data_IF_987707876425
#
_entry.id   IF_987707876425
#
_cell.length_a   1.000
_cell.length_b   1.000
_cell.length_c   1.000
_cell.angle_alpha   90.00
_cell.angle_beta   90.00
_cell.angle_gamma   90.00
#
_symmetry.space_group_name_H-M   'P 1'
#
loop_
_entity.id
_entity.type
_entity.pdbx_description
1 polymer ?
#
# COMPACT_ATOMS: atom_id res chain seq x y z
N UNK A 1 9.24 -21.76 31.57
CA UNK A 1 7.81 -22.23 31.55
C UNK A 1 7.43 -21.50 30.49
N UNK A 2 7.62 -20.11 30.23
CA UNK A 2 7.44 -19.38 29.39
C UNK A 2 7.65 -19.77 27.74
N UNK A 3 9.27 -20.47 27.62
CA UNK A 3 9.65 -20.90 25.94
C UNK A 3 9.08 -22.63 25.80
N UNK A 4 8.98 -23.09 26.55
CA UNK A 4 7.46 -24.39 26.37
C UNK A 4 6.34 -24.03 26.09
N UNK A 5 5.70 -23.08 26.40
CA UNK A 5 4.68 -22.41 26.01
C UNK A 5 5.04 -21.99 24.42
N UNK A 6 5.64 -20.75 24.16
CA UNK A 6 6.24 -20.70 23.42
C UNK A 6 6.56 -21.86 22.33
N UNK A 7 7.15 -22.82 22.58
CA UNK A 7 7.50 -23.55 21.32
C UNK A 7 6.41 -24.69 21.13
N UNK A 8 5.29 -24.74 21.82
CA UNK A 8 4.30 -25.46 22.09
C UNK A 8 3.30 -24.87 20.94
N UNK A 9 3.11 -23.80 20.87
CA UNK A 9 1.83 -22.49 20.75
C UNK A 9 2.30 -21.28 20.57
N UNK A 10 3.05 -21.15 19.31
CA UNK A 10 3.95 -19.86 18.98
C UNK A 10 2.66 -18.93 18.82
N UNK A 11 1.50 -19.04 18.35
CA UNK A 11 0.23 -18.44 18.28
C UNK A 11 -0.47 -17.69 19.08
N UNK A 12 0.12 -17.76 20.93
CA UNK A 12 -0.12 -17.93 21.96
C UNK A 12 0.96 -16.94 22.83
N UNK A 13 2.30 -16.75 21.84
CA UNK A 13 3.03 -15.38 22.33
C UNK A 13 2.22 -14.38 22.01
N UNK A 14 2.75 -13.49 23.05
CA UNK A 14 2.02 -12.53 23.07
C UNK A 14 2.61 -10.82 22.85
N UNK A 15 2.47 -9.47 22.56
CA UNK A 15 3.69 -8.57 22.37
C UNK A 15 2.60 -7.30 23.22
N UNK A 16 3.25 -6.66 24.34
CA UNK A 16 2.62 -5.36 24.63
C UNK A 16 1.86 -4.15 23.68
N UNK A 17 0.53 -3.73 23.40
CA UNK A 17 0.29 -3.23 22.24
C UNK A 17 1.27 -1.24 22.45
N UNK A 18 0.78 -1.67 24.17
CA UNK A 18 0.99 0.16 24.24
C UNK A 18 1.63 -0.22 25.27
N UNK A 19 2.15 1.21 25.37
CA UNK A 19 3.76 1.32 26.72
C UNK A 19 3.48 1.12 27.95
N UNK A 20 2.57 1.42 28.39
CA UNK A 20 1.89 0.95 29.44
C UNK A 20 0.01 0.57 29.70
N UNK A 21 0.28 -0.13 28.84
CA UNK A 21 -1.19 -1.40 28.42
C UNK A 21 -1.31 -2.19 28.71
N UNK A 22 -2.87 -2.68 29.19
CA UNK A 22 -2.89 -3.78 29.29
C UNK A 22 -3.41 -4.92 28.41
N UNK A 23 -3.25 -4.24 27.06
CA UNK A 23 -3.43 -5.10 25.50
C UNK A 23 -2.30 -5.26 25.28
N UNK A 24 -2.53 -7.12 24.79
CA UNK A 24 -1.26 -7.42 24.23
C UNK A 24 -2.07 -8.28 22.55
N UNK A 25 -1.08 -8.01 21.30
CA UNK A 25 -1.51 -8.69 20.41
C UNK A 25 -0.53 -10.50 20.40
N UNK A 26 -1.16 -10.97 20.50
CA UNK A 26 -1.20 -12.41 19.96
C UNK A 26 -0.22 -12.66 18.66
N UNK A 27 0.14 -13.75 18.37
CA UNK A 27 0.78 -14.33 16.87
C UNK A 27 0.04 -14.08 16.59
N UNK A 28 -1.22 -14.84 16.47
CA UNK A 28 -2.11 -15.10 15.30
C UNK A 28 -2.96 -13.46 15.20
N UNK A 29 -2.84 -12.90 15.71
CA UNK A 29 -3.13 -11.56 15.03
C UNK A 29 -4.23 -10.49 16.25
N UNK A 30 -4.46 -11.67 17.42
CA UNK A 30 -5.38 -11.43 18.09
C UNK A 30 -5.00 -10.29 19.12
N UNK A 31 -6.62 -9.49 19.65
CA UNK A 31 -5.85 -8.72 20.73
C UNK A 31 -6.34 -9.02 22.20
N UNK A 32 -5.46 -9.50 23.12
CA UNK A 32 -6.21 -9.64 24.45
C UNK A 32 -5.59 -9.08 25.41
N UNK A 33 -6.42 -9.01 26.73
CA UNK A 33 -6.46 -8.16 27.94
C UNK A 33 -5.90 -8.95 28.87
N UNK A 34 -4.48 -8.56 29.35
CA UNK A 34 -4.70 -8.63 31.09
C UNK A 34 -5.74 -8.13 32.16
N UNK A 35 -5.92 -8.77 33.38
CA UNK A 35 -6.62 -8.02 34.38
C UNK A 35 -6.14 -7.04 35.30
N UNK A 36 -6.73 -5.55 35.57
CA UNK A 36 -6.59 -4.58 36.19
C UNK A 36 -5.44 -5.30 36.74
N UNK A 37 -4.15 -4.36 36.94
CA UNK A 37 -3.29 -4.26 38.26
C UNK A 37 -2.23 -5.86 38.15
N UNK A 38 -2.66 -6.38 36.97
CA UNK A 38 -1.46 -7.47 36.61
C UNK A 38 -0.26 -6.62 36.81
N UNK A 39 0.97 -8.27 37.59
CA UNK A 39 1.99 -7.77 37.48
C UNK A 39 3.12 -7.84 36.08
N UNK A 40 2.41 -8.80 35.52
CA UNK A 40 2.63 -8.81 33.72
C UNK A 40 2.71 -8.02 32.62
N UNK A 41 1.80 -6.48 33.42
CA UNK A 41 1.47 -5.53 32.84
C UNK A 41 2.89 -4.21 32.66
N UNK A 42 4.05 -5.06 33.37
CA UNK A 42 5.33 -4.47 33.32
C UNK A 42 6.35 -5.01 32.11
N UNK A 43 5.71 -6.42 32.00
CA UNK A 43 6.46 -6.98 30.69
C UNK A 43 6.10 -6.69 29.47
N UNK A 44 7.03 -6.71 28.34
CA UNK A 44 6.51 -6.62 27.30
C UNK A 44 6.22 -7.35 26.16
N UNK A 45 6.60 -8.70 26.58
CA UNK A 45 6.48 -9.96 26.32
C UNK A 45 6.11 -11.02 27.30
N UNK A 46 4.75 -11.67 26.70
CA UNK A 46 4.44 -12.54 27.55
C UNK A 46 3.66 -13.96 26.63
N UNK A 47 4.06 -15.13 27.45
CA UNK A 47 3.47 -16.56 26.94
C UNK A 47 2.30 -16.67 27.50
N UNK A 48 1.38 -16.83 26.77
CA UNK A 48 -0.52 -16.85 27.20
C UNK A 48 -0.25 -18.46 27.32
N UNK A 49 -0.69 -18.95 28.67
CA UNK A 49 -1.15 -20.49 28.70
C UNK A 49 -2.47 -20.52 28.93
N UNK A 50 -3.45 -19.73 28.91
CA UNK A 50 -4.65 -19.40 28.81
C UNK A 50 -5.49 -18.32 28.89
N UNK A 51 -6.73 -18.26 27.52
CA UNK A 51 -7.29 -16.94 27.27
C UNK A 51 -8.72 -17.48 27.05
N UNK A 52 -9.66 -16.88 27.21
CA UNK A 52 -10.89 -16.87 26.48
C UNK A 52 -11.10 -16.64 25.16
N UNK A 53 -11.96 -17.40 24.58
CA UNK A 53 -12.18 -17.63 23.16
C UNK A 53 -12.96 -16.99 22.15
N UNK A 54 -13.45 -15.71 23.46
CA UNK A 54 -15.04 -14.71 23.07
C UNK A 54 -14.22 -14.25 21.71
N UNK A 55 -15.41 -13.53 20.99
CA UNK A 55 -15.18 -13.20 19.81
C UNK A 55 -14.60 -11.87 19.89
N UNK A 56 -14.47 -11.06 20.79
CA UNK A 56 -14.09 -9.14 20.83
C UNK A 56 -12.82 -9.95 21.48
N UNK A 57 -12.20 -8.59 22.17
CA UNK A 57 -10.87 -8.31 22.79
C UNK A 57 -11.11 -9.92 23.62
N UNK A 58 -10.03 -10.52 23.75
CA UNK A 58 -9.49 -11.81 24.69
C UNK A 58 -9.36 -11.55 25.86
N UNK A 59 -9.85 -12.25 26.95
CA UNK A 59 -9.48 -11.86 28.51
C UNK A 59 -8.15 -12.78 28.67
N UNK A 60 -6.75 -12.42 28.96
CA UNK A 60 -5.59 -13.72 29.43
C UNK A 60 -6.10 -13.64 30.58
N UNK A 61 -5.96 -15.04 31.51
CA UNK A 61 -6.09 -15.87 32.64
C UNK A 61 -5.02 -16.43 33.48
N UNK A 62 -4.41 -16.85 32.52
CA UNK A 62 -2.38 -17.24 32.70
C UNK A 62 -1.73 -16.68 31.77
N UNK A 63 -0.99 -16.54 32.18
CA UNK A 63 0.67 -15.90 31.17
C UNK A 63 1.76 -16.22 32.38
N UNK A 64 2.74 -15.85 31.65
CA UNK A 64 3.80 -15.72 32.38
C UNK A 64 5.02 -14.64 31.08
N UNK A 65 5.83 -14.18 32.17
CA UNK A 65 6.85 -13.34 31.18
C UNK A 65 7.79 -14.03 30.31
N UNK A 66 8.00 -14.10 29.56
CA UNK A 66 8.93 -14.03 28.14
C UNK A 66 10.05 -13.09 27.74
N UNK A 67 11.06 -13.80 27.05
CA UNK A 67 11.92 -13.17 26.73
C UNK A 67 11.88 -13.35 25.06
N UNK A 68 11.61 -12.22 24.65
CA UNK A 68 12.09 -12.41 22.83
C UNK A 68 12.70 -12.74 22.73
N UNK A 69 14.30 -12.94 22.98
CA UNK A 69 15.41 -13.53 22.76
C UNK A 69 15.20 -14.69 22.30
N UNK A 70 14.84 -15.36 23.00
CA UNK A 70 14.09 -17.30 23.17
C UNK A 70 13.47 -17.57 21.80
N UNK A 71 12.99 -16.67 20.70
CA UNK A 71 11.82 -16.55 19.68
C UNK A 71 12.82 -16.45 18.18
N UNK A 72 14.32 -16.35 18.70
CA UNK A 72 15.06 -16.12 17.53
C UNK A 72 15.32 -17.23 16.58
N UNK A 73 15.32 -17.85 17.37
CA UNK A 73 15.36 -19.95 16.87
C UNK A 73 14.40 -20.20 16.17
N UNK A 74 13.06 -19.11 16.42
CA UNK A 74 11.91 -19.79 15.53
C UNK A 74 11.49 -18.43 15.03
N UNK A 75 11.78 -17.86 14.56
CA UNK A 75 11.83 -16.36 13.46
C UNK A 75 12.14 -16.68 12.35
N UNK A 76 11.30 -16.00 11.35
CA UNK A 76 11.73 -15.56 9.79
C UNK A 76 12.09 -14.55 9.74
N UNK A 77 12.93 -14.50 8.54
CA UNK A 77 12.93 -13.03 7.95
C UNK A 77 12.38 -12.87 6.72
N UNK A 78 11.49 -11.82 6.71
CA UNK A 78 10.71 -11.17 5.79
C UNK A 78 11.22 -10.01 5.79
N UNK A 79 11.27 -9.91 4.10
CA UNK A 79 11.38 -8.36 3.28
C UNK A 79 10.38 -7.73 2.99
N UNK A 80 10.17 -6.65 3.87
CA UNK A 80 9.04 -5.59 4.06
C UNK A 80 9.18 -4.57 2.98
N UNK A 81 8.56 -4.60 1.86
CA UNK A 81 8.54 -3.27 0.96
C UNK A 81 7.00 -2.52 1.12
N UNK A 82 7.12 -1.05 1.70
CA UNK A 82 5.53 -0.87 2.17
C UNK A 82 5.59 0.83 1.52
N UNK A 83 4.36 1.27 1.29
CA UNK A 83 4.40 2.85 1.56
C UNK A 83 4.22 3.29 2.65
N UNK A 84 5.06 4.32 3.18
CA UNK A 84 4.88 5.12 4.76
C UNK A 84 3.64 6.62 4.35
N UNK A 85 2.95 6.32 4.53
CA UNK A 85 2.23 7.47 4.89
C UNK A 85 2.51 8.49 5.40
N UNK A 86 3.37 8.60 6.24
CA UNK A 86 3.55 9.94 7.11
C UNK A 86 4.69 10.76 6.36
N UNK A 87 5.77 9.76 5.83
CA UNK A 87 6.77 10.28 5.27
C UNK A 87 6.61 10.41 3.56
N UNK A 88 5.77 9.75 3.04
CA UNK A 88 5.10 9.77 1.60
C UNK A 88 6.10 9.02 0.65
N UNK A 89 6.49 8.34 1.14
CA UNK A 89 7.45 7.45 0.34
C UNK A 89 7.81 5.89 0.43
N UNK A 90 8.22 4.99 -0.76
CA UNK A 90 8.32 3.61 -0.20
C UNK A 90 9.53 3.47 0.91
N UNK A 91 9.79 2.96 1.79
CA UNK A 91 10.22 2.01 2.99
C UNK A 91 10.43 0.94 2.74
N UNK A 92 11.67 0.16 2.45
CA UNK A 92 11.61 -1.29 3.38
C UNK A 92 12.49 -1.88 4.37
N UNK A 93 12.06 -2.66 5.12
CA UNK A 93 12.57 -3.46 6.06
C UNK A 93 12.80 -4.82 6.25
N UNK A 94 14.07 -5.50 6.36
CA UNK A 94 13.82 -6.92 7.04
C UNK A 94 13.59 -7.11 8.26
N UNK A 95 12.75 -7.80 8.25
CA UNK A 95 11.79 -8.58 9.62
C UNK A 95 12.12 -9.59 10.40
N UNK A 96 12.09 -9.78 11.20
CA UNK A 96 12.38 -11.17 12.20
C UNK A 96 10.67 -11.40 12.62
N UNK A 97 10.35 -12.06 12.16
CA UNK A 97 8.74 -12.50 12.54
C UNK A 97 8.56 -14.04 12.74
N UNK A 98 7.86 -13.98 14.11
CA UNK A 98 7.59 -14.82 14.94
C UNK A 98 5.42 -15.02 14.51
N UNK A 99 4.40 -15.57 13.30
CA UNK A 99 3.19 -15.16 13.14
C UNK A 99 3.06 -13.39 12.49
N UNK A 100 2.56 -13.20 13.27
CA UNK A 100 1.98 -11.75 13.23
C UNK A 100 2.88 -11.11 14.22
N UNK A 101 3.66 -11.14 14.88
CA UNK A 101 4.88 -10.26 15.44
C UNK A 101 6.33 -10.44 15.46
N UNK A 102 6.49 -8.86 15.44
CA UNK A 102 8.04 -8.25 14.63
C UNK A 102 8.68 -8.20 16.08
N UNK A 103 9.67 -9.26 15.78
CA UNK A 103 10.95 -9.26 16.87
C UNK A 103 11.87 -8.08 16.61
N UNK A 104 12.19 -8.25 15.26
CA UNK A 104 13.38 -7.13 15.13
C UNK A 104 12.68 -6.62 13.68
N UNK A 105 13.18 -5.17 13.46
CA UNK A 105 13.28 -4.71 12.12
C UNK A 105 14.21 -3.55 11.71
N UNK A 106 14.63 -3.94 10.74
CA UNK A 106 15.81 -3.37 10.68
C UNK A 106 15.79 -2.49 8.83
N UNK A 107 15.96 -1.13 8.68
CA UNK A 107 15.75 -0.47 7.70
C UNK A 107 16.59 -0.63 6.68
N UNK A 108 16.20 -1.25 5.08
CA UNK A 108 16.80 -1.57 4.30
C UNK A 108 16.93 -0.14 3.49
N UNK A 109 17.89 0.19 2.58
CA UNK A 109 18.45 1.10 1.61
C UNK A 109 17.55 0.94 0.01
N UNK A 110 18.50 -0.87 -0.55
CA UNK A 110 18.50 -1.31 -1.36
C UNK A 110 17.07 -1.77 -1.82
N UNK A 111 16.12 -1.19 -2.56
CA UNK A 111 14.94 -2.27 -2.22
C UNK A 111 14.57 -2.09 -4.19
N UNK A 112 14.77 -3.30 -4.53
CA UNK A 112 14.66 -3.72 -6.21
C UNK A 112 13.39 -3.09 -6.64
N UNK A 113 13.97 -2.45 -8.07
CA UNK A 113 12.66 -1.38 -9.03
C UNK A 113 11.41 -1.95 -9.03
N UNK A 114 11.61 -3.85 -9.11
CA UNK A 114 10.07 -4.17 -9.10
C UNK A 114 8.96 -3.69 -8.12
N UNK A 115 9.63 -3.70 -7.09
CA UNK A 115 8.81 -3.98 -5.64
C UNK A 115 8.33 -2.82 -5.24
N UNK A 116 9.41 -1.98 -5.78
CA UNK A 116 9.04 -0.12 -5.49
C UNK A 116 7.62 0.27 -6.26
N UNK A 117 7.90 -0.07 -7.49
CA UNK A 117 7.05 0.34 -8.74
C UNK A 117 5.93 -0.38 -8.04
N UNK A 118 5.60 -1.72 -7.41
CA UNK A 118 4.51 -2.09 -7.57
C UNK A 118 3.75 -1.26 -5.95
N UNK A 119 4.78 -1.45 -5.08
CA UNK A 119 4.23 -0.27 -3.65
C UNK A 119 3.72 0.49 -4.52
N UNK A 120 4.04 1.45 -5.37
CA UNK A 120 3.85 2.93 -5.68
C UNK A 120 2.78 2.97 -6.66
N UNK A 121 2.06 1.38 -7.57
CA UNK A 121 1.35 1.43 -8.47
C UNK A 121 0.31 1.12 -6.89
N UNK A 122 0.12 0.51 -6.17
CA UNK A 122 -0.64 -0.07 -5.35
C UNK A 122 -0.74 1.39 -4.10
N UNK A 123 -0.84 2.18 -4.29
CA UNK A 123 -0.94 3.46 -3.34
C UNK A 123 -1.72 4.29 -4.43
N UNK A 124 -0.96 4.18 -5.74
CA UNK A 124 -2.08 5.06 -6.70
C UNK A 124 -3.69 4.62 -6.50
N UNK A 125 -3.20 3.00 -6.90
CA UNK A 125 -4.88 2.35 -6.50
C UNK A 125 -5.81 2.71 -5.53
N UNK A 126 -5.11 2.82 -4.27
CA UNK A 126 -5.79 3.09 -3.03
C UNK A 126 -5.95 4.76 -2.99
N UNK A 127 -5.31 5.56 -3.49
CA UNK A 127 -5.64 6.97 -3.86
C UNK A 127 -6.64 7.51 -4.57
N UNK A 128 -6.38 6.75 -5.84
CA UNK A 128 -7.08 6.83 -7.11
C UNK A 128 -5.73 7.80 -7.95
N UNK A 129 -6.25 8.47 -9.14
CA UNK A 129 -5.70 9.56 -10.15
C UNK A 129 -4.91 10.71 -9.34
N UNK A 130 -5.69 11.10 -8.47
CA UNK A 130 -5.61 12.37 -7.65
C UNK A 130 -3.99 12.25 -6.98
N UNK A 131 -3.32 11.24 -6.63
CA UNK A 131 -2.18 10.76 -6.38
C UNK A 131 -0.92 11.40 -7.33
N UNK A 132 -1.24 11.63 -8.68
CA UNK A 132 -0.60 11.77 -10.21
C UNK A 132 -0.72 13.41 -9.86
N UNK A 133 -1.59 14.24 -9.14
CA UNK A 133 -1.51 15.56 -9.92
C UNK A 133 -2.47 15.35 -11.15
N UNK A 134 -3.10 14.74 -10.94
CA UNK A 134 -4.55 14.95 -12.23
C UNK A 134 -5.60 15.79 -11.67
N UNK A 135 -5.24 16.46 -13.18
CA UNK A 135 -6.26 17.74 -12.96
C UNK A 135 -7.06 18.18 -14.30
N UNK A 136 -7.34 19.35 -14.86
CA UNK A 136 -8.31 19.67 -15.79
C UNK A 136 -7.54 19.25 -17.40
N UNK A 137 -6.01 19.43 -17.42
CA UNK A 137 -5.98 19.23 -18.79
C UNK A 137 -6.10 17.51 -19.04
N UNK A 138 -5.68 16.29 -17.97
CA UNK A 138 -5.51 15.18 -18.18
C UNK A 138 -7.26 14.70 -18.31
N UNK A 139 -8.19 15.30 -17.50
CA UNK A 139 -9.59 15.03 -17.53
C UNK A 139 -10.17 15.71 -18.74
N UNK A 140 -9.96 16.86 -19.88
CA UNK A 140 -10.44 17.12 -20.58
C UNK A 140 -9.84 15.72 -22.01
N UNK A 141 -8.45 15.86 -21.59
CA UNK A 141 -8.16 14.47 -22.93
C UNK A 141 -8.35 13.28 -22.57
N UNK A 142 -9.22 12.87 -21.31
CA UNK A 142 -9.97 11.73 -20.90
C UNK A 142 -11.34 11.89 -22.16
N UNK A 143 -11.85 12.97 -21.32
CA UNK A 143 -12.93 13.02 -21.93
C UNK A 143 -13.09 12.83 -23.15
N UNK A 144 -12.19 13.75 -24.26
CA UNK A 144 -12.05 13.67 -26.04
C UNK A 144 -12.16 12.05 -25.83
N UNK A 145 -10.56 11.43 -25.86
CA UNK A 145 -10.39 10.34 -26.21
C UNK A 145 -11.86 8.90 -25.93
N UNK A 146 -12.50 9.27 -24.58
CA UNK A 146 -13.56 8.59 -24.37
C UNK A 146 -15.17 8.82 -25.31
N UNK A 147 -15.27 9.89 -25.43
CA UNK A 147 -15.81 10.35 -26.47
C UNK A 147 -16.05 9.76 -27.65
N UNK A 148 -14.64 10.04 -28.27
CA UNK A 148 -14.32 9.33 -29.86
C UNK A 148 -14.99 7.73 -29.42
N UNK A 149 -14.26 7.14 -28.61
CA UNK A 149 -14.33 5.64 -28.22
C UNK A 149 -16.22 5.65 -28.37
N UNK A 150 -17.00 6.28 -27.69
CA UNK A 150 -18.54 5.88 -27.72
C UNK A 150 -19.28 5.93 -29.59
N UNK A 151 -18.53 7.47 -29.84
CA UNK A 151 -19.03 7.56 -31.21
C UNK A 151 -18.20 6.74 -32.24
N UNK A 152 -17.34 6.80 -32.46
CA UNK A 152 -16.53 5.55 -33.38
C UNK A 152 -15.99 4.27 -32.75
N UNK A 153 -17.53 3.42 -32.45
CA UNK A 153 -17.07 2.04 -32.02
C UNK A 153 -16.06 0.87 -32.84
N UNK A 154 -16.37 1.42 -34.03
CA UNK A 154 -15.38 0.58 -34.91
C UNK A 154 -14.08 0.62 -34.88
N UNK A 155 -13.47 2.24 -34.59
CA UNK A 155 -11.69 2.26 -34.77
C UNK A 155 -11.06 2.17 -33.25
N UNK A 156 -11.80 1.25 -32.21
CA UNK A 156 -11.08 0.33 -31.16
C UNK A 156 -10.18 1.86 -30.66
N UNK A 157 -10.76 2.73 -30.28
CA UNK A 157 -10.43 3.86 -29.29
C UNK A 157 -10.17 3.10 -27.96
N UNK A 158 -9.22 2.81 -27.47
CA UNK A 158 -8.96 2.81 -26.07
C UNK A 158 -9.70 3.23 -24.66
N UNK A 159 -10.09 1.86 -24.15
CA UNK A 159 -10.83 2.42 -22.50
C UNK A 159 -9.37 2.96 -22.06
N UNK A 160 -9.99 4.88 -21.47
CA UNK A 160 -9.07 5.43 -20.78
C UNK A 160 -9.89 5.69 -19.26
N UNK A 161 -10.91 5.46 -19.23
CA UNK A 161 -11.96 5.38 -17.62
C UNK A 161 -10.67 5.40 -16.51
N UNK A 162 -10.66 6.11 -15.69
CA UNK A 162 -10.13 6.04 -13.97
C UNK A 162 -10.19 4.48 -13.63
N UNK A 163 -11.40 3.48 -13.66
CA UNK A 163 -11.12 2.53 -13.43
C UNK A 163 -10.33 1.24 -14.70
N UNK A 164 -10.11 1.75 -15.75
CA UNK A 164 -8.87 1.24 -16.42
C UNK A 164 -7.50 1.88 -16.63
N UNK A 165 -7.32 2.93 -16.52
CA UNK A 165 -6.28 3.53 -16.16
C UNK A 165 -5.36 3.06 -14.64
N UNK A 166 -6.46 2.76 -13.97
CA UNK A 166 -6.09 2.82 -12.40
C UNK A 166 -5.60 0.98 -12.51
N UNK A 167 -6.57 0.10 -13.54
CA UNK A 167 -5.86 -1.36 -13.52
C UNK A 167 -4.80 -1.43 -14.55
N UNK A 168 -4.54 -0.62 -15.25
CA UNK A 168 -3.44 -0.93 -16.27
C UNK A 168 -1.93 0.39 -15.73
N UNK A 169 -1.49 0.48 -14.66
CA UNK A 169 -0.93 1.34 -14.17
C UNK A 169 0.58 0.92 -14.50
N UNK A 170 0.63 -0.36 -14.31
CA UNK A 170 2.15 -1.20 -15.36
C UNK A 170 2.06 -0.88 -16.29
N UNK A 171 1.49 -0.45 -17.22
CA UNK A 171 1.05 -0.75 -18.25
C UNK A 171 2.21 0.88 -19.34
N UNK A 172 1.26 1.81 -18.51
CA UNK A 172 1.31 3.34 -19.39
C UNK A 172 2.43 4.18 -18.07
N UNK A 173 2.63 3.78 -16.69
CA UNK A 173 3.04 4.58 -15.84
C UNK A 173 4.25 4.01 -15.44
N UNK A 174 4.48 2.40 -15.24
CA UNK A 174 5.84 1.76 -14.84
C UNK A 174 6.85 3.01 -15.24
N UNK A 175 7.12 2.69 -16.75
CA UNK A 175 8.61 2.80 -17.48
C UNK A 175 8.84 4.02 -16.69
N UNK A 176 8.25 5.47 -16.45
CA UNK A 176 8.81 6.82 -15.77
C UNK A 176 8.67 6.52 -14.21
N UNK A 177 8.02 5.65 -13.31
CA UNK A 177 8.40 5.71 -12.33
C UNK A 177 10.13 4.89 -11.50
N UNK A 178 10.69 4.80 -12.82
CA UNK A 178 12.63 4.22 -12.50
C UNK A 178 12.87 5.19 -11.85
N UNK A 179 13.77 4.71 -10.69
CA UNK A 179 14.40 5.95 -9.74
C UNK A 179 13.54 5.95 -8.54
N UNK A 180 12.54 6.55 -8.60
CA UNK A 180 11.41 7.48 -7.77
C UNK A 180 11.37 6.74 -6.84
N UNK A 181 11.05 7.24 -5.24
CA UNK A 181 10.56 6.90 -4.24
C UNK A 181 9.15 7.79 -3.23
N UNK A 182 9.11 8.66 -4.08
CA UNK A 182 8.67 9.50 -2.87
C UNK A 182 7.21 10.47 -4.06
N UNK A 183 6.40 10.97 -3.46
CA UNK A 183 5.03 11.28 -3.85
C UNK A 183 5.39 12.63 -4.30
N UNK A 184 5.98 13.06 -3.80
CA UNK A 184 6.72 14.46 -4.57
C UNK A 184 7.61 14.52 -6.10
N UNK A 185 8.20 13.08 -5.95
CA UNK A 185 9.05 12.77 -7.50
C UNK A 185 7.41 12.69 -8.34
N UNK A 186 6.70 11.29 -7.57
CA UNK A 186 5.12 11.20 -8.92
C UNK A 186 4.93 12.53 -9.62
N UNK A 187 4.21 13.36 -8.51
CA UNK A 187 3.94 14.65 -9.04
C UNK A 187 4.13 15.57 -9.72
N UNK A 188 5.87 15.25 -9.60
CA UNK A 188 6.65 15.99 -10.85
C UNK A 188 6.41 15.52 -12.28
N UNK A 189 5.81 14.17 -12.65
CA UNK A 189 6.21 13.73 -13.53
C UNK A 189 5.04 14.82 -14.74
N UNK A 190 6.09 14.63 -15.74
CA UNK A 190 4.56 15.17 -16.80
C UNK A 190 4.05 14.82 -17.37
N UNK A 191 2.73 13.98 -16.80
CA UNK A 191 1.73 13.45 -17.03
C UNK A 191 1.15 13.42 -18.15
N UNK A 192 1.25 14.69 -19.17
CA UNK A 192 0.72 15.24 -20.20
C UNK A 192 1.64 14.62 -21.59
N UNK A 193 2.79 14.61 -21.35
CA UNK A 193 3.77 13.23 -22.34
C UNK A 193 3.18 12.30 -21.84
N UNK A 194 3.19 11.57 -20.72
CA UNK A 194 3.11 10.13 -20.75
C UNK A 194 1.42 9.91 -21.19
N UNK A 195 0.47 10.13 -20.63
CA UNK A 195 -1.08 10.21 -21.16
C UNK A 195 -0.84 9.79 -22.64
N UNK A 196 0.08 10.68 -23.50
CA UNK A 196 -0.30 10.62 -24.67
C UNK A 196 0.16 9.80 -25.09
N UNK A 197 1.53 9.05 -24.97
CA UNK A 197 2.08 7.89 -25.21
C UNK A 197 1.11 6.73 -24.84
N UNK A 198 0.11 6.79 -24.76
CA UNK A 198 -1.04 5.51 -24.31
C UNK A 198 -1.92 5.65 -25.82
N UNK A 199 -1.50 6.51 -26.47
CA UNK A 199 -2.42 6.44 -27.67
C UNK A 199 -1.54 5.85 -28.74
N UNK A 200 -1.41 5.17 -29.68
CA UNK A 200 -0.56 5.02 -31.33
C UNK A 200 -1.09 6.24 -31.36
N UNK A 201 0.46 7.12 -32.13
CA UNK A 201 0.99 8.44 -32.92
C UNK A 201 -0.72 8.81 -34.35
N UNK A 202 -0.98 7.30 -34.84
CA UNK A 202 -2.49 7.94 -36.03
C UNK A 202 -3.30 8.05 -35.13
N UNK A 203 -3.52 7.68 -33.77
CA UNK A 203 -4.80 7.79 -33.08
C UNK A 203 -4.63 9.83 -32.64
N UNK A 204 -3.09 9.50 -31.95
CA UNK A 204 -3.01 10.81 -31.39
C UNK A 204 -3.03 12.19 -32.32
N UNK A 205 -3.08 11.97 -32.91
CA UNK A 205 -2.89 13.03 -34.73
C UNK A 205 -4.63 12.76 -34.71
N UNK A 206 -5.38 11.67 -35.09
CA UNK A 206 -6.70 11.81 -35.19
C UNK A 206 -7.45 12.43 -33.87
N UNK A 207 -7.20 12.26 -32.96
CA UNK A 207 -8.03 12.71 -31.37
C UNK A 207 -8.15 14.77 -31.70
N UNK A 208 -6.77 15.21 -32.69
CA UNK A 208 -7.00 16.55 -32.29
C UNK A 208 -7.37 16.85 -33.56
N UNK A 209 -8.04 16.08 -34.92
CA UNK A 209 -8.77 16.75 -35.68
C UNK A 209 -10.10 16.34 -35.34
N UNK A 210 -10.75 14.76 -34.41
CA UNK A 210 -12.19 14.51 -34.33
C UNK A 210 -12.57 15.39 -33.20
N UNK A 211 -12.14 14.94 -32.01
CA UNK A 211 -12.28 16.05 -31.17
C UNK A 211 -11.12 17.19 -30.66
N UNK A 212 -11.20 18.06 -31.06
CA UNK A 212 -10.03 18.97 -31.11
C UNK A 212 -10.63 19.54 -29.30
N UNK A 213 -9.20 20.20 -28.87
CA UNK A 213 -9.40 20.79 -27.32
C UNK A 213 -10.30 22.17 -27.11
N UNK A 214 -10.17 22.81 -28.31
CA UNK A 214 -10.90 24.13 -28.55
C UNK A 214 -11.42 24.30 -29.83
N UNK A 215 -12.92 24.58 -29.79
CA UNK A 215 -13.31 24.99 -31.36
C UNK A 215 -13.94 26.64 -31.68
N UNK A 216 -13.41 27.32 -32.46
CA UNK A 216 -13.96 28.28 -33.23
C UNK A 216 -15.01 28.06 -33.46
N UNK A 217 -15.68 29.28 -32.75
CA UNK A 217 -17.36 29.61 -33.23
C UNK A 217 -17.33 30.85 -33.94
N UNK A 218 -18.27 30.57 -34.76
CA UNK A 218 -18.75 31.75 -35.69
C UNK A 218 -18.44 32.98 -35.75
N UNK A 219 -18.43 33.51 -34.21
CA UNK A 219 -17.93 34.87 -33.63
C UNK A 219 -16.81 35.25 -33.69
N UNK A 220 -15.61 34.08 -33.79
CA UNK A 220 -13.97 34.66 -33.96
C UNK A 220 -13.74 33.86 -31.91
N UNK A 221 -14.75 33.39 -31.46
CA UNK A 221 -14.25 32.81 -30.62
C UNK A 221 -13.79 31.41 -29.80
N UNK A 222 -12.61 31.32 -29.38
CA UNK A 222 -12.46 29.66 -28.78
C UNK A 222 -13.22 29.05 -27.86
N UNK A 223 -13.76 27.99 -27.80
CA UNK A 223 -14.50 27.57 -26.97
C UNK A 223 -13.85 26.01 -26.40
#
# INVERSE_FOLDING_TARGET
IGKLIATAFPERIAQRVDKNGLRYRLGNGRIARLADHDPLSADEWIAVAQLDAGNSEGKIFLATAFDSRDLMDLATEKKIITWDNSKKMVVGSIQKQVGNLTLESKPITQIEEADRIAVICSMIREEGLRALNWGEAQEEWQCRVMSLRAWRPTEAWPDVSNAQLLATLEDWLSPYLIGIYKLAEIQKLDLQQIIHSILPYERSQKLNILAPAKMEVPTGSLI
#
